data_IF_149549069256
#
_entry.id   IF_149549069256
#
_cell.length_a   1.000
_cell.length_b   1.000
_cell.length_c   1.000
_cell.angle_alpha   90.00
_cell.angle_beta   90.00
_cell.angle_gamma   90.00
#
_symmetry.space_group_name_H-M   'P 1'
#
loop_
_entity.id
_entity.type
_entity.pdbx_description
1 polymer ?
#
# COMPACT_ATOMS: atom_id res chain seq x y z
N UNK A 1 -23.40 -8.26 -27.88
CA UNK A 1 -22.31 -8.08 -26.52
C UNK A 1 -22.70 -7.02 -26.11
N UNK A 2 -22.71 -6.28 -24.88
CA UNK A 2 -22.46 -5.51 -24.01
C UNK A 2 -21.62 -4.79 -23.27
N UNK A 3 -20.61 -3.97 -24.00
CA UNK A 3 -19.35 -3.80 -23.73
C UNK A 3 -19.30 -3.09 -22.27
N UNK A 4 -20.18 -1.83 -22.62
CA UNK A 4 -20.41 -0.88 -21.05
C UNK A 4 -21.18 -1.61 -20.51
N UNK A 5 -22.23 -2.25 -20.16
CA UNK A 5 -22.84 -3.00 -19.00
C UNK A 5 -21.83 -4.20 -18.28
N UNK A 6 -21.22 -4.61 -19.02
CA UNK A 6 -20.14 -5.44 -18.45
C UNK A 6 -19.57 -4.92 -17.85
N UNK A 7 -18.62 -3.59 -18.40
CA UNK A 7 -17.70 -2.59 -17.32
C UNK A 7 -18.47 -2.01 -16.20
N UNK A 8 -19.99 -1.91 -16.02
CA UNK A 8 -20.69 -1.40 -15.15
C UNK A 8 -20.70 -2.84 -13.96
N UNK A 9 -21.08 -3.58 -14.19
CA UNK A 9 -21.13 -4.60 -13.39
C UNK A 9 -19.96 -5.14 -12.73
N UNK A 10 -18.74 -5.04 -13.16
CA UNK A 10 -17.55 -5.52 -12.52
C UNK A 10 -17.32 -4.12 -11.68
N UNK A 11 -17.42 -3.27 -12.37
CA UNK A 11 -17.17 -1.86 -11.32
C UNK A 11 -18.74 -2.05 -10.14
N UNK A 12 -19.08 -2.30 -10.05
CA UNK A 12 -20.27 -2.47 -8.91
C UNK A 12 -19.79 -3.75 -7.62
N UNK A 13 -19.50 -4.91 -8.66
CA UNK A 13 -19.28 -5.98 -7.86
C UNK A 13 -17.68 -6.30 -7.40
N UNK A 14 -17.37 -4.93 -8.00
CA UNK A 14 -15.70 -4.63 -7.08
C UNK A 14 -15.61 -4.20 -6.26
N UNK A 15 -16.83 -2.96 -5.42
CA UNK A 15 -16.74 -2.36 -4.34
C UNK A 15 -17.24 -3.37 -3.39
N UNK A 16 -16.86 -4.08 -2.31
CA UNK A 16 -16.95 -4.64 -1.29
C UNK A 16 -18.34 -4.01 -0.47
N UNK A 17 -19.21 -4.66 -0.54
CA UNK A 17 -20.53 -4.31 0.24
C UNK A 17 -19.94 -4.16 1.94
N UNK A 18 -18.85 -4.37 2.41
CA UNK A 18 -18.55 -5.14 3.61
C UNK A 18 -17.01 -4.17 3.80
N UNK A 19 -16.52 -3.36 5.36
CA UNK A 19 -15.93 -2.69 5.22
C UNK A 19 -14.52 -4.10 5.95
N UNK A 20 -14.91 -5.30 5.96
CA UNK A 20 -14.07 -6.78 6.79
C UNK A 20 -12.54 -6.62 6.05
N UNK A 21 -12.62 -5.84 4.89
CA UNK A 21 -11.12 -6.60 3.65
C UNK A 21 -10.52 -5.23 4.20
N UNK A 22 -11.24 -3.95 4.73
CA UNK A 22 -10.48 -2.84 5.05
C UNK A 22 -9.79 -2.69 6.43
N UNK A 23 -11.19 -3.25 7.18
CA UNK A 23 -10.69 -3.57 8.64
C UNK A 23 -9.24 -4.89 8.78
N UNK A 24 -9.48 -6.17 8.04
CA UNK A 24 -8.54 -7.08 7.64
C UNK A 24 -7.12 -6.14 7.82
N UNK A 25 -6.62 -5.95 7.00
CA UNK A 25 -5.94 -5.02 6.61
C UNK A 25 -5.38 -4.14 7.65
N UNK A 26 -5.92 -3.39 8.25
CA UNK A 26 -5.41 -2.61 9.33
C UNK A 26 -5.63 -3.21 10.27
N UNK A 27 -6.18 -4.58 10.90
CA UNK A 27 -5.68 -5.24 11.66
C UNK A 27 -4.57 -6.17 11.87
N UNK A 28 -4.29 -6.41 10.41
CA UNK A 28 -3.15 -6.68 10.00
C UNK A 28 -1.71 -5.82 10.51
N UNK A 29 -2.08 -4.58 9.54
CA UNK A 29 -1.43 -3.36 9.89
C UNK A 29 -0.85 -3.17 11.52
N UNK A 30 -2.32 -3.03 12.06
CA UNK A 30 -1.52 -2.85 14.06
C UNK A 30 -0.46 -3.43 14.33
N UNK A 31 0.17 -4.04 13.60
CA UNK A 31 1.23 -4.52 14.21
C UNK A 31 2.70 -4.02 13.55
N UNK A 32 2.22 -3.01 12.63
CA UNK A 32 3.50 -1.80 12.32
C UNK A 32 2.54 -0.30 13.27
N UNK A 33 1.22 -0.13 13.64
CA UNK A 33 0.85 1.00 14.26
C UNK A 33 1.17 0.80 15.98
N UNK A 34 1.06 -0.28 16.43
CA UNK A 34 0.88 -0.20 17.84
C UNK A 34 2.13 -1.08 18.81
N UNK A 35 2.90 -2.18 17.91
CA UNK A 35 4.14 -2.67 18.54
C UNK A 35 4.95 -2.32 18.62
N UNK A 36 5.87 -1.28 17.29
CA UNK A 36 6.51 -0.89 17.53
C UNK A 36 6.58 0.60 17.12
N UNK A 37 6.94 1.49 18.05
CA UNK A 37 6.27 2.66 18.93
C UNK A 37 7.73 3.58 17.23
N UNK A 38 7.32 3.05 15.76
CA UNK A 38 7.85 3.41 14.99
C UNK A 38 7.57 4.76 14.72
N UNK A 39 8.76 6.37 14.77
CA UNK A 39 7.89 7.28 14.12
C UNK A 39 8.11 7.41 12.51
N UNK A 40 6.71 6.44 12.04
CA UNK A 40 6.65 6.31 10.50
C UNK A 40 5.25 7.54 10.80
N UNK A 41 5.55 7.90 9.31
CA UNK A 41 4.69 9.33 8.98
C UNK A 41 3.48 8.50 8.35
N UNK A 42 2.07 9.20 8.66
CA UNK A 42 0.71 8.68 7.66
C UNK A 42 1.27 7.60 6.41
N UNK A 43 2.57 8.65 5.92
CA UNK A 43 3.29 8.55 4.32
C UNK A 43 3.72 7.04 4.46
N UNK A 44 4.78 6.80 5.17
CA UNK A 44 5.59 5.90 5.26
C UNK A 44 4.98 4.81 5.62
N UNK A 45 3.42 4.86 6.62
CA UNK A 45 2.52 3.74 6.80
C UNK A 45 1.80 3.32 5.70
N UNK A 46 1.60 4.56 5.02
CA UNK A 46 0.57 4.06 3.63
C UNK A 46 1.56 3.19 2.72
N UNK A 47 3.02 3.39 2.25
CA UNK A 47 3.79 3.02 1.53
C UNK A 47 3.88 1.47 1.65
N UNK A 48 4.12 1.02 3.05
CA UNK A 48 4.60 0.03 3.62
C UNK A 48 3.46 -1.17 3.48
N UNK A 49 2.44 -0.18 3.51
CA UNK A 49 0.94 -1.23 3.25
C UNK A 49 1.16 -1.66 1.84
N UNK A 50 1.18 -0.75 0.87
CA UNK A 50 1.06 -0.76 -0.10
C UNK A 50 2.53 -2.18 -0.89
N UNK A 51 3.49 -1.79 -0.47
CA UNK A 51 4.41 -2.69 -0.57
C UNK A 51 4.21 -4.01 0.05
N UNK A 52 3.53 -4.33 0.54
CA UNK A 52 3.23 -5.56 1.70
C UNK A 52 2.04 -6.12 0.63
N UNK A 53 1.44 -5.36 -0.10
CA UNK A 53 0.45 -6.26 -1.02
C UNK A 53 0.96 -5.99 -2.11
N UNK A 54 2.18 -5.68 -2.44
CA UNK A 54 2.95 -5.68 -4.57
C UNK A 54 3.70 -6.67 -3.70
N UNK A 55 4.25 -7.80 -2.63
CA UNK A 55 4.69 -8.66 -2.29
C UNK A 55 4.21 -9.61 -2.25
N UNK A 56 3.01 -9.70 -1.60
CA UNK A 56 1.96 -10.79 -1.66
C UNK A 56 1.49 -11.12 -3.19
N UNK A 57 1.31 -10.12 -4.04
CA UNK A 57 1.28 -10.04 -5.71
C UNK A 57 2.50 -10.73 -7.07
N UNK A 58 3.48 -10.76 -5.92
CA UNK A 58 4.64 -11.00 -6.73
C UNK A 58 5.23 -9.88 -7.55
N UNK A 59 5.07 -8.82 -7.09
CA UNK A 59 5.51 -7.88 -7.92
C UNK A 59 6.77 -7.44 -7.47
N UNK A 60 6.89 -7.33 -6.10
CA UNK A 60 8.48 -7.02 -5.73
C UNK A 60 9.24 -8.54 -5.54
N UNK A 61 10.70 -8.30 -5.98
CA UNK A 61 11.69 -9.58 -5.85
C UNK A 61 12.11 -9.06 -4.34
N UNK A 62 12.54 -10.41 -3.92
CA UNK A 62 13.21 -9.99 -2.96
C UNK A 62 14.56 -9.92 -3.43
N UNK A 63 15.15 -10.02 -4.01
CA UNK A 63 16.69 -9.11 -4.65
C UNK A 63 16.89 -8.18 -4.40
N UNK A 64 15.51 -7.62 -4.97
CA UNK A 64 15.41 -5.97 -4.66
C UNK A 64 15.31 -5.59 -3.47
N UNK A 65 14.28 -6.14 -2.79
CA UNK A 65 14.49 -5.91 -1.22
C UNK A 65 15.52 -5.91 -0.67
N UNK A 66 16.57 -6.85 -0.73
CA UNK A 66 17.62 -7.14 -0.31
C UNK A 66 18.92 -5.90 -0.99
N UNK A 67 18.85 -5.50 -2.19
CA UNK A 67 20.03 -4.41 -2.46
C UNK A 67 19.24 -3.25 -1.97
N UNK A 68 17.74 -2.48 -1.59
CA UNK A 68 17.78 -1.10 -1.03
C UNK A 68 17.78 -1.41 0.57
N UNK A 69 17.88 -2.38 1.22
CA UNK A 69 18.20 -3.08 2.32
C UNK A 69 19.38 -2.61 2.67
N UNK A 70 20.41 -2.52 1.53
CA UNK A 70 22.11 -2.79 2.09
C UNK A 70 22.28 -1.19 1.31
N UNK A 71 21.64 -0.55 0.94
CA UNK A 71 21.84 1.04 0.57
C UNK A 71 21.95 1.84 1.62
N UNK A 72 22.64 2.79 1.54
CA UNK A 72 22.96 4.05 3.03
C UNK A 72 21.94 4.82 3.08
N UNK A 73 21.09 5.22 3.85
CA UNK A 73 19.88 5.76 4.35
C UNK A 73 20.24 7.11 3.37
N UNK A 74 19.38 7.69 2.13
CA UNK A 74 19.40 9.00 1.49
C UNK A 74 19.48 10.41 3.13
N UNK A 75 20.71 10.85 3.18
CA UNK A 75 20.36 11.89 3.73
C UNK A 75 19.78 13.14 2.59
N UNK A 76 18.41 12.77 2.36
CA UNK A 76 17.69 14.37 1.53
C UNK A 76 16.44 14.72 3.04
N UNK A 77 16.64 15.84 2.30
CA UNK A 77 15.33 16.29 3.60
C UNK A 77 14.00 15.41 3.41
N UNK A 78 13.78 14.90 4.46
CA UNK A 78 12.18 14.30 4.01
C UNK A 78 11.10 15.36 3.18
N UNK A 79 11.55 15.38 1.85
CA UNK A 79 10.30 16.16 0.60
C UNK A 79 9.28 15.95 1.11
N UNK A 80 8.60 16.33 1.74
CA UNK A 80 6.78 16.18 1.73
C UNK A 80 6.30 15.78 0.59
N UNK A 81 5.93 14.77 0.27
CA UNK A 81 5.38 14.37 -0.69
C UNK A 81 4.00 15.00 -1.20
N UNK A 82 4.45 15.85 -1.60
CA UNK A 82 2.90 16.90 -2.00
C UNK A 82 1.51 16.32 -2.46
N UNK A 83 0.61 16.52 -2.55
CA UNK A 83 -0.78 16.29 -1.73
C UNK A 83 -1.59 15.45 -3.38
N UNK A 84 -0.58 15.55 -4.31
CA UNK A 84 -1.24 14.96 -5.26
C UNK A 84 -0.30 13.76 -6.20
N UNK A 85 0.86 13.31 -5.24
CA UNK A 85 1.83 12.11 -5.70
C UNK A 85 1.48 10.95 -6.20
N UNK A 86 -0.26 10.58 -5.45
CA UNK A 86 -1.06 9.34 -5.51
C UNK A 86 -2.04 9.45 -6.28
N UNK A 87 -2.42 10.48 -7.24
CA UNK A 87 -3.73 10.91 -8.09
C UNK A 87 -3.50 10.18 -9.39
N UNK A 88 -4.37 8.79 -9.85
CA UNK A 88 -4.40 7.99 -10.72
C UNK A 88 -5.25 8.52 -11.31
#
# INVERSE_FOLDING_TARGET
IFPCLHRMALNYLSILATSVKVEQTFSQGRLLLSHVRSWLSVQSTRALLCLGVWSIMGYVKDSDIKATAVLPEVEGDEEELTDNWDAI
#
